data_IF_842014303310
#
_entry.id   IF_842014303310
#
_cell.length_a   1.000
_cell.length_b   1.000
_cell.length_c   1.000
_cell.angle_alpha   90.00
_cell.angle_beta   90.00
_cell.angle_gamma   90.00
#
_symmetry.space_group_name_H-M   'P 1'
#
loop_
_entity.id
_entity.type
_entity.pdbx_description
1 polymer ?
#
# COMPACT_ATOMS: atom_id res chain seq x y z
N UNK A 1 8.35 22.88 75.85
CA UNK A 1 8.21 21.47 75.99
C UNK A 1 8.35 20.89 74.56
N UNK A 2 9.82 21.33 73.85
CA UNK A 2 11.03 20.89 74.91
C UNK A 2 11.43 19.24 74.46
N UNK A 3 12.16 18.89 73.15
CA UNK A 3 13.28 17.70 73.39
C UNK A 3 13.22 16.45 73.09
N UNK A 4 13.10 15.93 72.35
CA UNK A 4 13.99 14.41 73.08
C UNK A 4 13.62 13.21 72.10
N UNK A 5 14.67 13.01 71.32
CA UNK A 5 14.83 11.58 70.97
C UNK A 5 16.57 11.39 70.06
N UNK A 6 17.29 11.46 70.80
CA UNK A 6 18.73 11.17 70.73
C UNK A 6 19.62 10.23 69.09
N UNK A 7 20.36 11.30 68.75
CA UNK A 7 21.00 10.38 67.35
C UNK A 7 22.32 9.87 68.18
N UNK A 8 22.24 8.27 67.92
CA UNK A 8 23.31 7.68 68.37
C UNK A 8 24.35 7.01 67.41
N UNK A 9 25.31 7.83 67.41
CA UNK A 9 26.58 7.12 66.48
C UNK A 9 26.67 5.59 66.47
N UNK A 10 26.74 5.14 65.62
CA UNK A 10 28.46 4.35 65.48
C UNK A 10 29.16 4.31 63.33
N UNK A 11 30.17 4.85 63.76
CA UNK A 11 31.14 5.06 62.63
C UNK A 11 31.66 3.77 62.54
N UNK A 12 31.40 2.76 61.54
CA UNK A 12 32.39 1.83 60.79
C UNK A 12 33.38 2.28 59.78
N UNK A 13 33.75 2.35 60.18
CA UNK A 13 35.34 2.73 59.12
C UNK A 13 35.34 1.44 58.58
N UNK A 14 35.59 0.73 57.17
CA UNK A 14 36.01 -0.33 56.28
C UNK A 14 36.68 0.29 55.08
N UNK A 15 38.01 -0.40 55.49
CA UNK A 15 38.88 0.30 54.47
C UNK A 15 38.69 -0.72 52.58
N UNK A 16 38.91 0.23 51.79
CA UNK A 16 39.88 0.15 50.51
C UNK A 16 39.80 -1.71 50.11
N UNK A 17 38.65 -1.99 49.14
CA UNK A 17 39.18 -2.93 48.31
C UNK A 17 38.26 -2.68 47.21
N UNK A 18 38.41 -1.81 46.23
CA UNK A 18 37.41 -1.33 44.76
C UNK A 18 37.28 -3.10 43.94
N UNK A 19 35.96 -3.36 44.87
CA UNK A 19 34.98 -4.24 43.86
C UNK A 19 34.59 -3.81 42.47
N UNK A 20 35.71 -4.32 41.14
CA UNK A 20 35.59 -3.77 39.97
C UNK A 20 34.13 -4.63 39.46
N UNK A 21 32.81 -4.26 40.18
CA UNK A 21 31.37 -4.56 39.61
C UNK A 21 31.60 -4.61 38.26
N UNK A 22 32.11 -5.53 37.27
CA UNK A 22 32.14 -5.58 35.84
C UNK A 22 30.65 -5.75 35.66
N UNK A 23 29.54 -5.08 35.26
CA UNK A 23 28.41 -4.65 35.04
C UNK A 23 28.34 -5.75 33.43
N UNK A 24 27.82 -6.78 33.71
CA UNK A 24 27.51 -7.85 32.48
C UNK A 24 26.45 -7.24 32.25
N UNK A 25 26.51 -6.55 31.24
CA UNK A 25 25.10 -5.96 30.20
C UNK A 25 24.86 -7.21 29.44
N UNK A 26 23.68 -7.93 30.15
CA UNK A 26 23.13 -8.74 28.95
C UNK A 26 22.47 -8.02 28.50
N UNK A 27 22.94 -8.54 26.96
CA UNK A 27 22.11 -7.72 25.58
C UNK A 27 21.22 -9.07 25.90
N UNK A 28 19.93 -8.38 26.71
CA UNK A 28 18.75 -9.19 25.94
C UNK A 28 18.42 -8.93 24.73
N UNK A 29 18.32 -9.38 23.75
CA UNK A 29 18.10 -9.44 22.51
C UNK A 29 16.51 -9.76 22.69
N UNK A 30 15.65 -8.20 22.64
CA UNK A 30 14.42 -8.17 22.77
C UNK A 30 14.18 -7.95 21.63
N UNK A 31 12.71 -8.93 21.25
CA UNK A 31 12.31 -8.73 19.95
C UNK A 31 11.74 -7.41 19.63
N UNK A 32 11.88 -6.96 18.62
CA UNK A 32 11.21 -5.75 18.30
C UNK A 32 9.77 -5.56 18.37
N UNK A 33 9.23 -4.24 19.05
CA UNK A 33 7.90 -4.66 19.33
C UNK A 33 6.97 -4.63 17.87
N UNK A 34 5.67 -4.84 18.20
CA UNK A 34 4.78 -4.59 17.10
C UNK A 34 5.02 -3.36 16.36
N UNK A 35 4.95 -3.41 14.87
CA UNK A 35 5.00 -2.07 13.87
C UNK A 35 6.73 -1.43 14.21
N UNK A 36 7.30 -1.86 15.04
CA UNK A 36 8.58 -1.50 15.55
C UNK A 36 9.85 -1.59 14.26
N UNK A 37 11.11 -1.07 14.35
CA UNK A 37 12.20 -1.31 13.40
C UNK A 37 12.56 -2.92 13.66
N UNK A 38 12.85 -3.33 13.02
CA UNK A 38 13.54 -4.73 13.10
C UNK A 38 15.10 -4.94 11.83
N UNK A 39 15.32 -3.94 11.24
CA UNK A 39 16.44 -4.16 10.80
C UNK A 39 17.48 -2.54 9.74
N UNK A 40 17.84 -2.68 9.32
CA UNK A 40 18.40 -1.11 8.15
C UNK A 40 19.80 -1.59 8.32
N UNK A 41 20.60 -0.72 7.27
CA UNK A 41 21.60 -0.24 7.41
C UNK A 41 22.00 0.66 8.66
N UNK A 42 22.87 0.13 9.45
CA UNK A 42 23.10 0.83 11.65
C UNK A 42 22.04 0.30 12.06
N UNK A 43 21.29 -0.59 11.92
CA UNK A 43 20.46 -0.98 13.15
C UNK A 43 21.29 -1.94 13.94
N UNK A 44 21.66 -1.56 15.28
CA UNK A 44 21.94 -2.13 16.31
C UNK A 44 21.11 -3.29 17.10
N UNK A 45 19.26 -2.71 17.09
CA UNK A 45 18.54 -3.19 17.52
C UNK A 45 18.36 -4.62 17.44
N UNK A 46 17.07 -5.02 17.81
CA UNK A 46 16.49 -6.64 17.53
C UNK A 46 16.48 -6.23 16.31
N UNK A 47 16.73 -7.59 15.65
CA UNK A 47 16.27 -7.70 14.13
C UNK A 47 15.20 -8.98 14.03
N UNK A 48 14.55 -9.79 15.24
CA UNK A 48 13.52 -10.59 15.39
C UNK A 48 12.48 -10.17 15.76
N UNK A 49 11.07 -10.03 15.54
CA UNK A 49 10.05 -9.17 15.63
C UNK A 49 9.33 -10.36 16.77
N UNK A 50 8.23 -9.54 17.56
CA UNK A 50 7.47 -10.23 18.40
C UNK A 50 7.02 -11.67 17.93
N UNK A 51 6.80 -12.75 18.58
CA UNK A 51 6.06 -13.78 17.93
C UNK A 51 4.52 -13.31 17.66
N UNK A 52 4.68 -13.97 16.41
CA UNK A 52 3.30 -13.74 15.47
C UNK A 52 3.42 -12.57 14.27
N UNK A 53 5.15 -11.59 14.79
CA UNK A 53 5.34 -10.85 13.46
C UNK A 53 5.96 -11.24 13.00
N UNK A 54 6.63 -10.91 11.68
CA UNK A 54 7.50 -10.77 10.52
C UNK A 54 7.99 -9.43 10.43
N UNK A 55 9.79 -9.89 10.62
CA UNK A 55 10.39 -8.39 10.01
C UNK A 55 10.56 -8.36 8.17
N UNK A 56 9.72 -6.83 7.44
CA UNK A 56 9.10 -7.06 6.89
C UNK A 56 10.50 -5.65 6.07
N UNK A 57 11.18 -6.14 4.98
CA UNK A 57 12.14 -4.96 4.36
C UNK A 57 11.40 -4.24 3.97
N UNK A 58 11.61 -2.26 4.41
CA UNK A 58 11.13 -1.17 3.33
C UNK A 58 11.99 -0.80 2.82
N UNK A 59 13.28 -0.06 3.12
CA UNK A 59 14.12 0.26 2.70
C UNK A 59 15.25 -0.34 2.87
N UNK A 60 16.60 0.17 2.80
CA UNK A 60 18.11 -0.12 3.16
C UNK A 60 18.60 0.56 4.45
N UNK A 61 18.02 1.32 4.93
CA UNK A 61 17.65 2.01 6.50
C UNK A 61 17.33 1.58 7.76
N UNK A 62 15.74 0.68 6.61
CA UNK A 62 14.71 0.13 7.69
C UNK A 62 13.81 -0.86 7.52
N UNK A 63 13.65 -1.73 8.52
CA UNK A 63 12.98 -2.66 8.36
C UNK A 63 11.62 -2.72 9.28
N UNK A 64 10.50 -3.31 8.77
CA UNK A 64 9.46 -2.98 10.36
C UNK A 64 8.97 -3.93 10.94
N UNK A 65 8.15 -4.43 11.72
CA UNK A 65 7.74 -5.78 12.08
C UNK A 65 6.05 -5.54 11.75
N UNK A 66 5.67 -6.31 10.81
CA UNK A 66 4.16 -6.70 10.29
C UNK A 66 3.47 -7.62 11.04
N UNK A 67 2.49 -7.92 10.53
CA UNK A 67 1.82 -8.95 11.23
C UNK A 67 1.81 -10.50 10.57
N UNK A 68 2.50 -11.18 10.40
CA UNK A 68 2.31 -12.58 9.46
C UNK A 68 1.52 -13.32 9.30
N UNK A 69 0.94 -13.78 8.30
CA UNK A 69 -0.27 -14.94 7.85
C UNK A 69 0.63 -16.13 8.84
N UNK A 70 0.15 -16.57 9.99
CA UNK A 70 0.46 -17.70 10.30
C UNK A 70 0.57 -19.01 9.38
N UNK A 71 2.17 -19.20 8.60
CA UNK A 71 2.30 -20.41 8.48
C UNK A 71 3.05 -21.21 9.54
N UNK A 72 2.68 -22.08 10.22
CA UNK A 72 3.07 -23.33 10.59
C UNK A 72 4.33 -23.78 10.34
N UNK A 73 5.18 -23.27 10.54
CA UNK A 73 6.98 -23.78 10.15
C UNK A 73 7.12 -25.48 10.52
N UNK A 74 6.65 -26.31 9.66
CA UNK A 74 7.12 -27.98 9.32
C UNK A 74 8.58 -27.34 8.88
N UNK A 75 9.51 -28.14 10.17
CA UNK A 75 10.54 -28.41 10.01
C UNK A 75 11.15 -29.39 9.12
N UNK A 76 11.99 -28.60 7.71
CA UNK A 76 12.57 -29.35 6.54
C UNK A 76 13.70 -28.92 7.24
N UNK A 77 14.35 -30.70 7.32
CA UNK A 77 16.03 -30.34 7.57
C UNK A 77 16.76 -30.28 5.80
N UNK A 78 17.60 -28.95 6.37
CA UNK A 78 19.10 -28.90 5.37
C UNK A 78 19.54 -29.98 5.19
N UNK A 79 19.07 -30.47 3.69
CA UNK A 79 20.33 -31.31 2.58
C UNK A 79 21.28 -30.56 1.92
N UNK A 80 22.13 -30.55 2.14
CA UNK A 80 23.45 -30.27 1.26
C UNK A 80 23.58 -30.77 0.02
N UNK A 81 23.85 -30.03 -1.02
CA UNK A 81 24.28 -30.29 -2.68
C UNK A 81 25.00 -29.42 -3.37
N UNK A 82 26.26 -29.89 -3.69
CA UNK A 82 27.30 -29.42 -4.35
C UNK A 82 27.17 -29.67 -5.67
N UNK A 83 27.48 -28.10 -6.26
CA UNK A 83 28.10 -27.98 -7.13
C UNK A 83 27.84 -28.72 -9.04
N UNK A 84 27.43 -27.33 -9.33
CA UNK A 84 28.50 -27.59 -10.42
C UNK A 84 28.18 -26.29 -11.88
N UNK A 85 29.60 -25.73 -12.01
CA UNK A 85 30.11 -24.93 -13.06
C UNK A 85 29.54 -25.05 -14.26
N UNK A 86 28.99 -24.19 -14.92
CA UNK A 86 29.09 -24.87 -16.35
C UNK A 86 29.15 -22.61 -16.97
N UNK A 87 30.04 -22.56 -17.82
CA UNK A 87 30.92 -21.51 -18.11
C UNK A 87 30.58 -21.60 -19.94
N UNK A 88 30.53 -20.70 -20.73
CA UNK A 88 30.38 -20.09 -21.85
C UNK A 88 28.64 -19.94 -22.35
N UNK A 89 28.53 -19.05 -23.54
CA UNK A 89 29.48 -18.15 -24.53
C UNK A 89 29.24 -17.18 -24.82
N UNK A 90 29.88 -15.98 -25.09
CA UNK A 90 29.72 -14.74 -26.07
C UNK A 90 29.46 -14.98 -27.00
N UNK A 91 28.52 -14.44 -27.73
CA UNK A 91 28.22 -14.26 -29.25
C UNK A 91 28.24 -13.03 -29.47
N UNK A 92 28.79 -12.42 -30.31
CA UNK A 92 29.21 -10.96 -30.59
C UNK A 92 28.59 -11.45 -32.23
N UNK A 93 27.83 -10.11 -32.92
CA UNK A 93 27.65 -9.57 -34.40
C UNK A 93 26.09 -9.26 -34.41
N UNK A 94 26.22 -8.24 -35.21
CA UNK A 94 26.96 -7.28 -35.70
C UNK A 94 25.73 -6.05 -36.14
N UNK A 95 26.14 -4.80 -36.74
CA UNK A 95 25.57 -3.72 -37.28
C UNK A 95 25.14 -3.92 -38.58
N UNK A 96 23.75 -3.47 -38.61
CA UNK A 96 23.52 -2.92 -39.86
C UNK A 96 22.82 -1.53 -39.69
N UNK A 97 23.00 -0.91 -40.66
CA UNK A 97 22.43 0.86 -40.78
C UNK A 97 21.59 0.69 -41.24
N UNK A 98 20.70 1.75 -41.07
CA UNK A 98 19.46 2.12 -41.91
C UNK A 98 19.59 3.47 -41.89
N UNK A 99 19.68 4.32 -43.15
CA UNK A 99 19.44 5.68 -43.79
C UNK A 99 18.15 5.93 -44.31
N UNK A 100 17.88 6.97 -43.38
CA UNK A 100 16.54 7.54 -44.06
C UNK A 100 16.65 9.36 -43.95
N UNK A 101 16.56 9.73 -44.80
CA UNK A 101 16.84 11.32 -45.75
C UNK A 101 16.57 12.47 -44.93
N UNK A 102 17.71 13.68 -45.30
CA UNK A 102 17.01 14.93 -45.37
C UNK A 102 15.73 15.49 -45.45
N UNK A 103 15.26 16.56 -44.67
CA UNK A 103 14.22 17.39 -45.38
C UNK A 103 14.77 18.71 -44.72
N UNK A 104 15.39 19.82 -44.68
CA UNK A 104 15.57 21.18 -44.24
C UNK A 104 14.74 21.84 -45.61
N UNK A 105 13.93 22.78 -45.78
CA UNK A 105 14.42 24.06 -44.94
C UNK A 105 12.95 24.95 -45.06
N UNK A 106 12.94 26.16 -44.39
CA UNK A 106 12.53 27.57 -44.35
C UNK A 106 11.97 27.94 -45.49
N UNK A 107 10.50 29.18 -45.09
CA UNK A 107 11.44 30.51 -45.50
C UNK A 107 10.17 31.49 -45.02
N UNK A 108 10.31 32.70 -44.17
CA UNK A 108 9.84 34.04 -44.25
C UNK A 108 8.81 34.53 -44.91
N UNK A 109 8.28 35.57 -44.33
CA UNK A 109 8.60 36.99 -44.15
C UNK A 109 7.11 38.25 -43.56
N UNK A 110 6.77 38.97 -42.88
CA UNK A 110 7.47 39.84 -42.55
C UNK A 110 6.79 40.46 -40.83
N UNK A 111 7.67 41.87 -40.18
CA UNK A 111 7.60 42.57 -40.03
C UNK A 111 6.60 43.49 -39.97
N UNK A 112 5.92 44.30 -38.60
CA UNK A 112 7.07 45.29 -37.92
C UNK A 112 6.59 45.90 -36.66
N UNK A 113 7.06 46.15 -35.49
CA UNK A 113 6.53 47.50 -34.71
C UNK A 113 6.19 47.18 -33.61
N UNK A 114 6.84 47.89 -32.52
CA UNK A 114 6.29 48.84 -31.63
C UNK A 114 5.79 48.25 -30.05
N UNK A 115 6.98 48.78 -28.74
CA UNK A 115 6.39 49.20 -27.32
C UNK A 115 5.02 48.96 -26.77
N UNK A 116 4.98 48.15 -25.34
CA UNK A 116 4.78 48.67 -24.68
C UNK A 116 4.84 47.52 -22.94
N UNK A 117 4.91 48.01 -22.21
CA UNK A 117 5.09 47.52 -20.51
C UNK A 117 3.81 47.83 -20.67
N UNK A 118 3.42 46.51 -19.27
CA UNK A 118 2.81 45.88 -17.98
C UNK A 118 1.84 44.85 -17.93
N UNK A 119 2.24 44.41 -16.90
CA UNK A 119 1.50 43.84 -16.04
C UNK A 119 0.35 42.60 -16.12
N UNK A 120 0.83 41.43 -16.86
CA UNK A 120 0.14 40.00 -16.82
C UNK A 120 0.04 39.42 -15.71
N UNK A 121 -1.16 39.67 -14.91
CA UNK A 121 -1.44 38.74 -13.39
C UNK A 121 -2.74 37.52 -14.34
N UNK A 122 -1.82 36.36 -15.28
CA UNK A 122 -2.80 35.44 -15.61
C UNK A 122 -2.93 34.39 -14.71
N UNK A 123 -3.78 34.08 -13.96
CA UNK A 123 -4.15 32.67 -12.90
C UNK A 123 -4.31 31.69 -13.96
N UNK A 124 -2.99 31.03 -14.32
CA UNK A 124 -2.73 29.51 -14.97
C UNK A 124 -4.00 29.07 -13.97
N UNK A 125 -4.96 28.53 -14.63
CA UNK A 125 -5.86 26.71 -14.66
C UNK A 125 -4.96 25.72 -14.70
N UNK A 126 -3.88 25.02 -14.16
CA UNK A 126 -3.19 24.24 -14.29
C UNK A 126 -3.87 23.04 -14.35
N UNK A 127 -4.62 22.29 -15.51
CA UNK A 127 -5.27 20.68 -15.01
C UNK A 127 -4.25 20.25 -14.55
N UNK A 128 -4.16 19.10 -13.87
CA UNK A 128 -2.99 18.17 -13.15
C UNK A 128 -3.35 17.42 -14.30
N UNK A 129 -1.95 17.38 -15.23
CA UNK A 129 -1.43 16.27 -16.32
C UNK A 129 -0.64 15.62 -15.24
N UNK A 130 -1.31 15.06 -14.66
CA UNK A 130 -0.38 13.31 -13.84
C UNK A 130 -0.87 12.21 -14.62
N UNK A 131 0.60 11.84 -15.45
CA UNK A 131 0.64 10.33 -16.32
C UNK A 131 0.80 9.40 -14.94
N UNK A 132 0.11 8.88 -14.70
CA UNK A 132 0.55 7.41 -14.14
C UNK A 132 1.71 6.73 -14.30
N UNK A 133 2.35 6.36 -13.46
CA UNK A 133 3.68 5.84 -13.93
C UNK A 133 3.60 4.04 -13.01
N UNK A 134 2.22 3.37 -13.59
CA UNK A 134 2.00 2.03 -13.92
C UNK A 134 2.25 1.18 -12.70
N UNK A 135 0.57 0.95 -12.20
CA UNK A 135 0.02 -0.10 -11.42
C UNK A 135 0.49 -1.07 -12.13
N UNK A 136 -0.01 -2.80 -11.81
CA UNK A 136 1.07 -3.42 -11.77
C UNK A 136 0.54 -4.00 -13.73
N UNK A 137 -0.24 -2.93 -14.46
CA UNK A 137 -0.78 -3.22 -16.08
C UNK A 137 -0.37 -2.08 -16.24
N UNK A 138 0.30 -0.92 -16.22
CA UNK A 138 1.10 -0.21 -16.70
C UNK A 138 0.08 1.06 -16.51
N UNK A 139 0.55 2.72 -17.52
CA UNK A 139 -0.60 3.62 -17.07
C UNK A 139 -1.63 3.72 -17.90
N UNK A 140 -1.74 3.08 -18.83
CA UNK A 140 -2.73 3.08 -19.98
C UNK A 140 -3.40 1.32 -19.95
N UNK A 141 -4.99 2.47 -19.63
CA UNK A 141 -6.02 1.40 -19.80
C UNK A 141 -5.58 -0.31 -20.97
N UNK A 142 -5.82 -0.68 -20.69
CA UNK A 142 -5.93 -2.18 -21.50
C UNK A 142 -7.34 -2.37 -21.88
N UNK A 143 -7.73 -3.02 -23.18
CA UNK A 143 -8.93 -3.30 -23.82
C UNK A 143 -9.32 -3.97 -22.72
N UNK A 144 -10.80 -3.31 -22.50
CA UNK A 144 -12.07 -4.01 -21.88
C UNK A 144 -11.52 -3.85 -20.02
N UNK A 145 -10.85 -3.47 -19.93
CA UNK A 145 -10.12 -2.79 -18.61
C UNK A 145 -10.92 -1.28 -17.85
N UNK A 146 -11.51 -1.53 -16.35
CA UNK A 146 -11.78 -0.26 -16.09
C UNK A 146 -10.43 0.22 -14.84
N UNK A 147 -11.02 1.73 -14.80
CA UNK A 147 -10.15 2.49 -13.00
C UNK A 147 -11.58 2.18 -12.49
N UNK A 148 -11.12 1.97 -10.94
CA UNK A 148 -12.24 1.88 -10.41
C UNK A 148 -12.07 3.23 -9.17
N UNK A 149 -12.80 4.27 -9.03
CA UNK A 149 -12.13 5.48 -8.04
C UNK A 149 -13.46 5.88 -7.54
N UNK A 150 -13.04 6.21 -6.10
CA UNK A 150 -14.11 7.05 -5.22
C UNK A 150 -14.18 8.38 -5.74
N UNK A 151 -15.80 8.63 -5.62
CA UNK A 151 -16.06 10.01 -5.77
C UNK A 151 -16.93 10.81 -4.68
N UNK A 152 -16.67 10.71 -4.00
CA UNK A 152 -16.82 11.40 -2.69
C UNK A 152 -15.76 11.96 -1.99
N UNK A 153 -15.68 12.57 -0.91
CA UNK A 153 -14.64 13.41 0.01
C UNK A 153 -14.65 12.38 1.15
N UNK A 154 -13.48 12.47 1.71
CA UNK A 154 -12.25 12.80 2.03
C UNK A 154 -11.28 12.15 0.76
N UNK A 155 -11.74 10.81 -0.25
CA UNK A 155 -11.01 10.04 -1.08
C UNK A 155 -11.23 10.58 -2.36
N UNK A 156 -11.99 11.59 -2.53
CA UNK A 156 -12.20 11.72 -4.20
C UNK A 156 -11.10 11.59 -5.19
N UNK A 157 -10.93 10.80 -6.40
CA UNK A 157 -10.66 10.36 -6.90
C UNK A 157 -9.07 10.01 -6.57
N UNK A 158 -9.05 8.63 -5.74
CA UNK A 158 -8.53 7.50 -4.83
C UNK A 158 -8.82 6.60 -5.23
N UNK A 159 -8.13 5.66 -6.11
CA UNK A 159 -8.39 4.63 -6.49
C UNK A 159 -8.23 3.62 -5.81
N UNK A 160 -9.28 2.38 -6.13
CA UNK A 160 -8.81 0.85 -5.95
C UNK A 160 -8.12 0.05 -6.36
N UNK A 161 -7.20 -0.29 -5.20
CA UNK A 161 -6.05 -1.21 -5.49
C UNK A 161 -5.62 -1.88 -4.31
N UNK A 162 -5.18 -2.82 -4.82
CA UNK A 162 -4.04 -3.39 -3.71
C UNK A 162 -3.49 -2.66 -3.03
N UNK A 163 -3.15 -3.24 -1.65
CA UNK A 163 -2.06 -1.57 -0.41
C UNK A 163 -0.69 -2.20 -1.02
N UNK A 164 -0.34 -3.27 -1.83
CA UNK A 164 1.04 -3.40 -2.29
C UNK A 164 0.84 -3.47 -4.11
N UNK A 165 1.23 -2.78 -5.28
CA UNK A 165 0.90 -2.97 -6.15
C UNK A 165 1.15 -4.09 -6.43
N UNK A 166 0.36 -5.14 -7.51
CA UNK A 166 0.21 -6.53 -8.15
C UNK A 166 0.18 -7.50 -7.12
N UNK A 167 0.23 -7.46 -5.58
CA UNK A 167 0.26 -8.43 -4.68
C UNK A 167 -0.85 -8.18 -3.72
N UNK A 168 -1.18 -9.69 -3.38
CA UNK A 168 -2.12 -9.83 -2.66
C UNK A 168 -2.21 -9.25 -0.75
N UNK A 169 -2.95 -8.89 -0.75
CA UNK A 169 -2.97 -7.84 0.86
C UNK A 169 -4.39 -6.90 0.73
N UNK A 170 -4.30 -5.84 1.66
CA UNK A 170 -5.87 -5.47 2.05
C UNK A 170 -6.06 -4.23 0.10
N UNK A 171 -7.28 -4.24 0.32
CA UNK A 171 -7.89 -3.39 -0.72
C UNK A 171 -7.66 -1.87 -0.18
N UNK A 172 -7.39 -0.84 -0.83
CA UNK A 172 -7.46 0.17 -0.22
C UNK A 172 -6.98 1.32 -1.39
N UNK A 173 -7.82 2.79 -0.87
CA UNK A 173 -8.12 3.79 -1.89
C UNK A 173 -6.72 4.45 -1.80
N UNK A 174 -5.65 4.29 -3.11
CA UNK A 174 -4.20 4.82 -3.57
C UNK A 174 -4.31 5.85 -4.14
N UNK A 175 -3.21 6.57 -4.66
CA UNK A 175 -3.01 7.07 -5.75
C UNK A 175 -3.52 7.04 -7.20
N UNK A 176 -3.79 7.52 -7.81
CA UNK A 176 -3.94 7.58 -9.29
C UNK A 176 -2.89 7.30 -9.96
N UNK A 177 -1.90 7.28 -9.23
CA UNK A 177 -0.23 6.73 -10.49
C UNK A 177 0.30 5.16 -9.71
N UNK A 178 -0.91 4.41 -8.87
CA UNK A 178 -0.43 3.32 -8.81
C UNK A 178 -1.84 2.77 -9.23
N UNK A 179 -2.95 3.49 -9.59
CA UNK A 179 -3.94 2.94 -9.61
C UNK A 179 -4.12 1.46 -10.59
N UNK A 180 -4.70 0.45 -9.77
CA UNK A 180 -4.98 -1.10 -10.62
C UNK A 180 -6.18 -0.78 -11.81
N UNK A 181 -5.68 -1.59 -12.56
CA UNK A 181 -7.08 -1.73 -13.30
C UNK A 181 -8.23 -3.34 -13.32
N UNK A 182 -9.20 -2.96 -13.39
CA UNK A 182 -10.32 -4.22 -12.89
C UNK A 182 -10.82 -4.66 -14.01
N UNK A 183 -11.57 -5.55 -14.69
CA UNK A 183 -11.92 -6.46 -15.36
C UNK A 183 -13.42 -7.20 -14.03
N UNK A 184 -14.93 -7.30 -14.30
CA UNK A 184 -15.42 -7.96 -13.51
C UNK A 184 -16.03 -9.20 -14.58
N UNK A 185 -15.72 -10.51 -14.32
CA UNK A 185 -15.88 -11.50 -15.32
C UNK A 185 -16.63 -12.44 -13.90
N UNK A 186 -17.48 -13.27 -14.65
CA UNK A 186 -18.60 -13.90 -13.44
C UNK A 186 -18.87 -13.82 -12.03
N UNK A 187 -18.81 -12.03 -12.24
CA UNK A 187 -18.98 -11.85 -10.86
C UNK A 187 -18.40 -11.31 -10.41
N UNK A 188 -17.11 -11.41 -10.43
CA UNK A 188 -15.69 -11.50 -9.88
C UNK A 188 -14.89 -10.21 -10.23
N UNK A 189 -14.59 -9.54 -9.23
CA UNK A 189 -13.48 -8.31 -9.22
C UNK A 189 -12.34 -8.58 -9.39
N UNK A 190 -11.65 -8.71 -10.54
CA UNK A 190 -10.65 -9.10 -10.43
C UNK A 190 -9.43 -8.08 -10.80
N UNK A 191 -8.51 -7.69 -10.63
CA UNK A 191 -7.36 -6.55 -10.54
C UNK A 191 -6.17 -7.34 -11.44
N UNK A 192 -6.06 -7.24 -12.61
CA UNK A 192 -5.85 -7.07 -13.65
C UNK A 192 -3.83 -7.42 -13.52
N UNK A 193 -3.52 -8.01 -13.32
CA UNK A 193 -1.80 -7.92 -13.43
C UNK A 193 -0.72 -7.67 -14.71
N UNK A 194 0.42 -8.13 -15.10
CA UNK A 194 1.49 -8.53 -15.94
C UNK A 194 0.91 -9.93 -16.33
N UNK A 195 1.38 -10.09 -17.63
CA UNK A 195 1.32 -11.75 -17.89
C UNK A 195 -0.10 -12.58 -17.47
N UNK A 196 -1.00 -11.41 -17.66
CA UNK A 196 -2.86 -12.38 -17.98
C UNK A 196 -3.01 -12.83 -15.98
N UNK A 197 -2.24 -12.82 -15.37
CA UNK A 197 -2.36 -13.16 -14.00
C UNK A 197 -3.50 -12.09 -13.57
N UNK A 198 -4.35 -12.77 -12.26
CA UNK A 198 -5.36 -11.73 -12.10
C UNK A 198 -5.57 -11.90 -10.12
N UNK A 199 -5.75 -10.94 -9.43
CA UNK A 199 -6.19 -10.86 -7.67
C UNK A 199 -7.83 -10.39 -7.86
N UNK A 200 -8.25 -11.45 -7.15
CA UNK A 200 -9.58 -11.05 -7.19
C UNK A 200 -10.08 -10.65 -5.91
N UNK A 201 -11.03 -9.05 -5.51
CA UNK A 201 -11.44 -8.70 -4.29
C UNK A 201 -12.14 -9.67 -3.86
N UNK A 202 -11.76 -10.23 -2.69
CA UNK A 202 -12.50 -10.86 -1.50
C UNK A 202 -12.96 -10.17 -0.44
N UNK A 203 -14.27 -10.28 0.26
CA UNK A 203 -15.05 -9.72 1.18
C UNK A 203 -15.11 -11.13 2.18
N UNK A 204 -14.44 -10.29 3.44
CA UNK A 204 -14.91 -11.05 5.01
C UNK A 204 -15.87 -11.44 5.40
N UNK A 205 -16.46 -12.90 5.51
CA UNK A 205 -17.59 -13.24 5.91
C UNK A 205 -18.34 -12.50 6.72
N UNK A 206 -19.48 -12.18 7.25
CA UNK A 206 -20.17 -11.23 8.30
C UNK A 206 -20.37 -12.27 9.62
N UNK A 207 -19.34 -12.71 10.56
CA UNK A 207 -19.26 -13.12 11.46
C UNK A 207 -20.43 -12.49 12.77
N UNK A 208 -20.73 -11.07 12.88
CA UNK A 208 -21.84 -10.74 13.77
C UNK A 208 -22.80 -9.91 12.94
N UNK A 209 -24.25 -9.91 13.45
CA UNK A 209 -24.95 -8.70 13.24
C UNK A 209 -24.87 -7.48 13.93
N UNK A 210 -24.08 -7.46 14.45
CA UNK A 210 -23.65 -6.27 15.13
C UNK A 210 -22.39 -5.65 13.91
N UNK A 211 -22.19 -6.37 13.43
CA UNK A 211 -20.94 -5.76 12.36
C UNK A 211 -21.19 -4.41 11.60
N UNK A 212 -20.23 -3.51 11.42
CA UNK A 212 -20.95 -2.50 11.00
C UNK A 212 -20.33 -2.53 9.19
N UNK A 213 -19.48 -2.88 8.97
CA UNK A 213 -18.76 -2.87 7.56
C UNK A 213 -17.84 -4.34 7.40
N UNK A 214 -17.84 -4.93 6.36
CA UNK A 214 -16.61 -6.28 6.11
C UNK A 214 -15.20 -5.41 5.69
N UNK A 215 -14.63 -6.27 5.74
CA UNK A 215 -13.08 -6.20 5.19
C UNK A 215 -13.12 -6.81 3.63
N UNK A 216 -12.43 -5.73 2.50
CA UNK A 216 -11.99 -6.14 1.44
C UNK A 216 -10.63 -6.55 1.30
N UNK A 217 -10.60 -7.69 0.60
CA UNK A 217 -8.82 -7.85 0.30
C UNK A 217 -8.51 -8.38 -1.13
N UNK A 218 -7.44 -8.52 -1.69
CA UNK A 218 -6.79 -8.70 -2.67
C UNK A 218 -6.20 -10.53 -2.69
N UNK A 219 -6.22 -11.53 -3.32
CA UNK A 219 -6.23 -13.05 -3.10
C UNK A 219 -6.05 -13.60 -4.82
N UNK A 220 -4.76 -14.04 -4.82
CA UNK A 220 -4.85 -15.30 -5.87
C UNK A 220 -6.46 -16.26 -6.03
N UNK A 221 -6.90 -16.11 -4.68
CA UNK A 221 -7.55 -17.31 -4.85
C UNK A 221 -9.12 -16.37 -4.51
N UNK A 222 -10.06 -16.75 -6.19
CA UNK A 222 -11.16 -16.65 -6.47
C UNK A 222 -12.35 -16.47 -5.28
N UNK A 223 -13.07 -15.49 -4.60
CA UNK A 223 -13.79 -15.98 -3.63
C UNK A 223 -15.25 -16.73 -4.50
N UNK A 224 -15.99 -18.07 -3.14
CA UNK A 224 -17.00 -18.28 -3.31
C UNK A 224 -17.98 -17.99 -3.12
N UNK A 225 -18.23 -16.67 -2.44
CA UNK A 225 -19.29 -16.09 -2.50
C UNK A 225 -19.12 -14.69 -2.45
N UNK A 226 -20.57 -14.17 -2.68
CA UNK A 226 -20.90 -12.61 -2.78
C UNK A 226 -20.77 -12.47 -4.94
N UNK A 227 -21.09 -11.43 -5.20
CA UNK A 227 -21.08 -10.73 -6.54
C UNK A 227 -21.14 -9.66 -6.55
N UNK A 228 -19.90 -9.40 -7.37
CA UNK A 228 -19.39 -8.05 -7.38
C UNK A 228 -20.49 -7.78 -9.07
N UNK A 229 -20.53 -6.47 -9.31
CA UNK A 229 -21.57 -5.83 -10.54
C UNK A 229 -21.10 -4.27 -10.97
N UNK A 230 -21.50 -3.81 -11.73
CA UNK A 230 -21.80 -2.38 -12.00
C UNK A 230 -23.88 -2.01 -12.13
N UNK A 231 -23.63 -0.96 -11.54
CA UNK A 231 -25.00 -0.27 -11.28
C UNK A 231 -25.49 0.79 -11.62
N UNK A 232 -25.46 1.16 -13.21
CA UNK A 232 -24.77 2.19 -13.98
C UNK A 232 -23.39 2.45 -13.82
N UNK A 233 -22.86 3.47 -13.81
CA UNK A 233 -21.85 3.73 -12.82
C UNK A 233 -20.56 3.09 -11.93
N UNK A 234 -21.46 2.82 -10.74
CA UNK A 234 -21.52 2.67 -9.61
C UNK A 234 -21.02 1.23 -9.26
N UNK A 235 -19.75 0.74 -8.78
CA UNK A 235 -19.28 -0.65 -8.44
C UNK A 235 -20.65 -1.19 -7.33
N UNK A 236 -21.02 -2.39 -7.05
CA UNK A 236 -21.71 -2.83 -5.86
C UNK A 236 -21.49 -4.38 -5.91
N UNK A 237 -22.00 -4.48 -4.32
CA UNK A 237 -21.68 -5.68 -4.13
C UNK A 237 -22.79 -6.75 -3.24
N UNK A 238 -23.18 -7.74 -3.55
CA UNK A 238 -24.47 -8.35 -3.01
C UNK A 238 -23.93 -9.96 -2.49
N UNK A 239 -24.42 -10.11 -1.71
CA UNK A 239 -23.58 -11.61 -1.40
C UNK A 239 -25.06 -12.64 -0.19
N UNK A 240 -25.69 -13.44 -0.55
CA UNK A 240 -26.49 -14.53 -0.01
C UNK A 240 -26.47 -14.40 1.45
N UNK A 241 -26.80 -13.88 2.32
CA UNK A 241 -27.41 -14.07 3.81
C UNK A 241 -27.02 -12.51 4.55
N UNK A 242 -26.47 -11.88 3.29
CA UNK A 242 -25.84 -10.67 3.55
C UNK A 242 -26.79 -8.95 3.48
N UNK A 243 -27.80 -8.64 3.96
CA UNK A 243 -28.41 -7.56 4.15
C UNK A 243 -27.47 -6.46 3.94
N UNK A 244 -28.06 -5.64 3.04
CA UNK A 244 -27.49 -4.02 3.22
C UNK A 244 -28.81 -3.33 2.43
N UNK A 245 -28.60 -2.09 2.89
CA UNK A 245 -29.47 -0.80 2.60
C UNK A 245 -29.44 -0.78 1.32
N UNK A 246 -27.77 -0.14 0.92
CA UNK A 246 -27.39 0.23 -0.01
C UNK A 246 -26.30 -0.72 -0.85
N UNK A 247 -26.36 -1.26 -2.26
CA UNK A 247 -25.06 -2.44 -2.70
C UNK A 247 -23.89 -1.42 -3.14
N UNK A 248 -24.23 -0.25 -3.09
CA UNK A 248 -23.33 0.47 -3.62
C UNK A 248 -22.69 1.59 -2.87
N UNK A 249 -23.08 1.22 -1.36
CA UNK A 249 -22.31 2.05 -0.36
C UNK A 249 -20.70 1.27 0.43
N UNK A 250 -19.58 1.92 0.43
CA UNK A 250 -18.54 1.66 0.78
C UNK A 250 -17.90 2.53 2.06
N UNK A 251 -16.90 2.13 2.73
CA UNK A 251 -16.52 2.65 3.95
C UNK A 251 -14.70 2.93 3.33
N UNK A 252 -14.25 4.14 3.38
CA UNK A 252 -13.21 4.25 3.64
C UNK A 252 -12.54 4.43 4.87
N UNK A 253 -11.53 3.13 5.48
CA UNK A 253 -11.26 3.70 7.02
C UNK A 253 -10.17 3.63 7.60
N UNK A 254 -9.30 3.93 8.80
CA UNK A 254 -8.16 3.91 9.00
C UNK A 254 -7.63 5.39 8.74
N UNK A 255 -6.16 4.82 8.41
CA UNK A 255 -5.09 6.26 8.07
C UNK A 255 -5.78 7.05 6.23
N UNK A 256 -5.43 8.07 6.94
CA UNK A 256 -6.30 8.73 5.74
C UNK A 256 -5.36 9.31 4.07
N UNK A 257 -4.18 8.73 4.49
CA UNK A 257 -3.24 8.32 3.07
C UNK A 257 -3.78 7.51 2.38
N UNK A 258 -3.76 6.72 3.25
CA UNK A 258 -4.32 5.14 2.23
C UNK A 258 -5.28 4.14 3.06
N UNK A 259 -6.29 4.81 3.37
CA UNK A 259 -7.76 4.28 3.64
C UNK A 259 -8.39 2.78 3.20
N UNK A 260 -8.22 1.81 4.00
CA UNK A 260 -8.86 0.74 3.38
C UNK A 260 -10.30 1.04 2.81
N UNK A 261 -10.40 0.04 1.72
CA UNK A 261 -12.05 0.06 1.29
C UNK A 261 -12.83 -0.87 1.75
N UNK A 262 -13.43 -1.00 2.32
CA UNK A 262 -14.77 -1.91 3.31
C UNK A 262 -15.84 -1.78 2.38
N UNK A 263 -17.01 -2.94 2.65
CA UNK A 263 -18.34 -3.18 2.26
C UNK A 263 -19.30 -2.47 3.48
N UNK A 264 -19.87 -1.40 3.01
CA UNK A 264 -20.51 -1.18 4.62
C UNK A 264 -21.52 -1.49 4.20
N UNK A 265 -22.02 -1.92 6.02
CA UNK A 265 -23.21 -3.09 5.78
C UNK A 265 -24.13 -2.19 6.95
N UNK A 266 -23.78 -0.59 7.15
CA UNK A 266 -24.46 0.42 8.03
C UNK A 266 -25.40 1.09 7.13
N UNK A 267 -26.01 2.24 7.87
CA UNK A 267 -26.94 3.28 6.89
C UNK A 267 -25.92 4.58 6.61
N UNK A 268 -26.20 4.09 5.14
CA UNK A 268 -25.27 5.18 4.78
C UNK A 268 -25.58 6.64 5.08
N UNK A 269 -24.67 7.82 5.31
CA UNK A 269 -24.46 8.69 5.71
C UNK A 269 -25.21 9.40 7.23
N UNK A 270 -25.75 8.37 8.42
CA UNK A 270 -25.83 8.54 9.39
C UNK A 270 -25.27 7.49 10.47
N UNK A 271 -24.76 6.64 9.85
CA UNK A 271 -23.99 5.93 11.14
C UNK A 271 -22.37 5.56 10.50
N UNK A 272 -21.81 6.33 9.98
CA UNK A 272 -20.38 5.96 9.31
C UNK A 272 -19.68 5.74 10.86
N UNK A 273 -18.81 4.27 10.80
CA UNK A 273 -18.44 4.32 11.91
C UNK A 273 -17.21 5.39 11.89
N UNK A 274 -16.62 5.44 13.47
CA UNK A 274 -15.27 6.46 13.45
C UNK A 274 -13.99 5.97 13.22
N UNK A 275 -13.58 6.75 12.73
CA UNK A 275 -12.30 6.63 11.65
C UNK A 275 -12.39 6.05 9.84
N UNK A 276 -13.86 6.06 9.65
CA UNK A 276 -14.13 5.93 8.43
C UNK A 276 -14.89 7.11 7.80
N UNK A 277 -15.20 7.15 6.43
CA UNK A 277 -15.77 7.60 5.64
C UNK A 277 -16.67 7.39 4.65
N UNK A 278 -17.78 7.36 5.05
CA UNK A 278 -18.76 7.16 3.56
C UNK A 278 -18.39 7.09 2.02
N UNK A 279 -18.26 6.54 1.12
CA UNK A 279 -17.52 6.63 0.07
C UNK A 279 -19.01 5.70 -1.36
N UNK A 280 -18.28 6.19 -2.35
CA UNK A 280 -18.95 5.36 -3.51
C UNK A 280 -18.34 4.77 -4.65
N UNK A 281 -18.21 3.73 -4.79
CA UNK A 281 -16.83 4.14 -6.17
C UNK A 281 -17.68 3.84 -7.35
N UNK A 282 -17.03 4.44 -8.31
CA UNK A 282 -17.35 4.72 -9.65
C UNK A 282 -16.34 3.64 -10.73
N UNK A 283 -16.84 3.08 -11.92
CA UNK A 283 -15.82 2.94 -12.68
C UNK A 283 -15.33 4.10 -13.71
N UNK A 284 -14.41 4.17 -13.88
CA UNK A 284 -12.94 5.50 -14.92
C UNK A 284 -12.76 4.51 -16.01
N UNK A 285 -13.51 5.12 -17.28
CA UNK A 285 -12.74 4.30 -18.73
C UNK A 285 -12.15 5.61 -19.23
N UNK A 286 -11.19 6.59 -18.76
CA UNK A 286 -10.38 7.49 -19.52
C UNK A 286 -8.86 6.46 -19.33
N UNK A 287 -8.09 6.74 -20.66
CA UNK A 287 -6.93 6.22 -21.05
C UNK A 287 -6.05 6.44 -19.94
N UNK A 288 -6.41 7.04 -18.86
CA UNK A 288 -5.25 7.05 -18.17
C UNK A 288 -5.89 7.33 -16.52
N UNK A 289 -5.02 6.96 -15.60
CA UNK A 289 -6.01 7.18 -14.62
C UNK A 289 -5.41 8.81 -13.89
N UNK A 290 -6.45 9.39 -13.33
CA UNK A 290 -6.13 11.13 -13.34
C UNK A 290 -6.57 11.66 -11.61
N UNK A 291 -6.13 12.53 -11.03
CA UNK A 291 -6.10 12.94 -9.57
C UNK A 291 -7.51 13.82 -9.72
#
# INVERSE_FOLDING_TARGET
>A
MAIGSLVGAVMFNFNLKAVVLAAVVAHVAAQSPQYGQCGGIGWSGATTCTSGWTCTYSNPYYSQCLPGASTSSTTSKSSTTTSSTTKSTTTTSSTTKSTTTTTTSSTSKSTSTTTSTTSTTSTTSTSPSGTATAGPTGPTLLPNNLWIRAVEAPNFHKYLQSSVSGQPGPAVFGSYTTAAQFQIVNGQLEQQLGGGAVLYLNVTPQNSTTQTYLSTFFSTTAPTTGTWAFQGDGLTWTAPGVSRQNNGAFLACGDATTPSVNINLGAYAYMTPAGCADETLNYYNGATAVN
#
